data_IF_816311922303
#
_entry.id   IF_816311922303
#
_cell.length_a   1.000
_cell.length_b   1.000
_cell.length_c   1.000
_cell.angle_alpha   90.00
_cell.angle_beta   90.00
_cell.angle_gamma   90.00
#
_symmetry.space_group_name_H-M   'P 1'
#
loop_
_entity.id
_entity.type
_entity.pdbx_description
1 polymer ?
#
# COMPACT_ATOMS: atom_id res chain seq x y z
N UNK A 1 -16.99 -5.95 -8.88
CA UNK A 1 -16.67 -6.79 -8.18
C UNK A 1 -16.92 -6.91 -6.75
N UNK A 2 -16.80 -7.84 -5.55
CA UNK A 2 -16.57 -7.79 -4.01
C UNK A 2 -15.76 -9.52 -4.10
N UNK A 3 -14.66 -9.29 -3.15
CA UNK A 3 -14.03 -10.22 -2.77
C UNK A 3 -13.65 -10.00 -1.17
N UNK A 4 -13.19 -11.30 -0.87
CA UNK A 4 -13.21 -11.40 0.66
C UNK A 4 -12.29 -12.60 1.09
N UNK A 5 -10.98 -12.34 1.99
CA UNK A 5 -10.38 -13.46 1.88
C UNK A 5 -9.75 -13.17 3.75
N UNK A 6 -9.94 -14.16 4.55
CA UNK A 6 -9.74 -14.42 5.81
C UNK A 6 -8.19 -15.10 6.71
N UNK A 7 -8.07 -14.93 7.20
CA UNK A 7 -7.02 -16.47 8.58
C UNK A 7 -7.94 -15.84 9.61
N UNK A 8 -7.11 -16.65 10.64
CA UNK A 8 -7.76 -16.49 12.08
C UNK A 8 -6.92 -15.28 12.02
N UNK A 9 -5.94 -14.59 11.79
CA UNK A 9 -5.14 -13.45 11.92
C UNK A 9 -5.35 -11.71 11.49
N UNK A 10 -6.17 -12.19 10.07
CA UNK A 10 -6.52 -11.18 9.33
C UNK A 10 -7.93 -11.63 8.59
N UNK A 11 -8.63 -10.36 8.30
CA UNK A 11 -9.40 -10.47 7.04
C UNK A 11 -8.97 -9.03 6.29
N UNK A 12 -9.22 -9.66 5.01
CA UNK A 12 -9.17 -8.61 3.62
C UNK A 12 -10.57 -8.80 2.82
N UNK A 13 -11.44 -7.59 2.76
CA UNK A 13 -12.27 -7.39 2.05
C UNK A 13 -12.02 -6.29 0.76
N UNK A 14 -12.70 -6.72 -0.78
CA UNK A 14 -12.39 -5.40 -1.33
C UNK A 14 -13.45 -5.46 -2.35
N UNK A 15 -13.77 -3.94 -2.89
CA UNK A 15 -14.81 -3.83 -3.59
C UNK A 15 -14.27 -3.48 -4.98
N UNK A 16 -14.19 -3.68 -6.12
CA UNK A 16 -13.39 -3.08 -7.41
C UNK A 16 -14.17 -2.73 -8.13
N UNK A 17 -13.69 -1.37 -9.19
CA UNK A 17 -14.07 -1.22 -10.16
C UNK A 17 -13.05 -1.42 -11.14
N UNK A 18 -13.22 -2.21 -11.82
CA UNK A 18 -12.78 -3.21 -13.21
C UNK A 18 -12.26 -2.35 -14.14
N UNK A 19 -11.05 -1.74 -14.52
CA UNK A 19 -10.96 -1.10 -15.58
C UNK A 19 -9.72 -2.10 -16.70
N UNK A 20 -8.90 -2.50 -16.11
CA UNK A 20 -7.57 -2.99 -16.87
C UNK A 20 -7.82 -4.82 -17.31
N UNK A 21 -8.24 -5.41 -16.15
CA UNK A 21 -8.45 -6.57 -16.41
C UNK A 21 -10.19 -7.12 -15.74
N UNK A 22 -10.55 -8.24 -16.47
CA UNK A 22 -12.14 -7.84 -16.52
C UNK A 22 -11.93 -9.22 -15.66
N UNK A 23 -11.15 -10.20 -16.26
CA UNK A 23 -11.37 -11.55 -15.46
C UNK A 23 -11.17 -12.24 -14.09
N UNK A 24 -11.34 -13.11 -13.84
CA UNK A 24 -11.26 -13.65 -12.30
C UNK A 24 -9.61 -13.78 -12.26
N UNK A 25 -8.91 -13.60 -12.92
CA UNK A 25 -7.20 -13.63 -12.45
C UNK A 25 -7.35 -12.26 -12.00
N UNK A 26 -7.87 -11.31 -12.17
CA UNK A 26 -7.27 -10.16 -11.37
C UNK A 26 -8.82 -9.86 -10.00
N UNK A 27 -9.09 -10.63 -9.88
CA UNK A 27 -10.12 -10.45 -8.58
C UNK A 27 -8.83 -10.29 -7.23
N UNK A 28 -9.87 -9.41 -6.55
CA UNK A 28 -9.00 -9.04 -5.24
C UNK A 28 -10.38 -9.31 -4.04
N UNK A 29 -9.18 -9.33 -2.89
CA UNK A 29 -8.08 -9.82 -2.53
C UNK A 29 -7.18 -11.02 -3.02
N UNK A 30 -6.36 -10.57 -3.53
CA UNK A 30 -5.48 -11.71 -4.25
C UNK A 30 -4.64 -12.22 -3.86
N UNK A 31 -4.04 -14.19 -3.61
CA UNK A 31 -3.65 -14.70 -2.75
C UNK A 31 -2.39 -15.19 -4.28
N UNK A 32 -1.15 -15.42 -3.83
CA UNK A 32 -0.03 -16.11 -4.62
C UNK A 32 -0.32 -16.99 -4.62
N UNK A 33 -0.64 -17.73 -3.94
CA UNK A 33 -0.83 -19.51 -3.74
C UNK A 33 -1.37 -19.67 -2.09
N UNK A 34 -2.00 -20.80 -1.90
CA UNK A 34 -2.63 -21.38 -0.71
C UNK A 34 -2.21 -20.86 0.44
N UNK A 35 -0.66 -21.10 0.99
CA UNK A 35 0.07 -20.56 2.16
C UNK A 35 0.79 -19.35 1.66
N UNK A 36 0.62 -18.77 0.53
CA UNK A 36 1.17 -17.32 0.23
C UNK A 36 0.89 -16.35 0.89
N UNK A 37 1.78 -15.06 0.51
CA UNK A 37 1.35 -14.29 0.83
C UNK A 37 -0.47 -13.17 -0.13
N UNK A 38 -0.70 -12.41 0.90
CA UNK A 38 -1.90 -11.98 0.17
C UNK A 38 -2.08 -10.08 0.05
N UNK A 39 -2.86 -10.23 -1.18
CA UNK A 39 -2.86 -8.44 -1.29
C UNK A 39 -4.39 -7.86 -1.18
N UNK A 40 -4.73 -6.81 -0.31
CA UNK A 40 -5.90 -5.66 -0.93
C UNK A 40 -5.33 -4.50 -1.62
N UNK A 41 -6.09 -4.31 -2.70
CA UNK A 41 -4.80 -3.04 -3.58
C UNK A 41 -5.69 -1.79 -4.44
N UNK A 42 -5.45 -0.78 -4.33
CA UNK A 42 -6.07 0.29 -5.15
C UNK A 42 -4.87 1.18 -5.54
N UNK A 43 -4.97 1.52 -7.06
CA UNK A 43 -4.02 1.64 -7.64
C UNK A 43 -3.48 1.41 -8.62
N UNK A 44 -2.25 1.70 -9.23
CA UNK A 44 -1.87 1.19 -10.66
C UNK A 44 -0.44 1.54 -10.38
N UNK A 45 0.48 0.08 -10.78
CA UNK A 45 1.71 0.55 -10.65
C UNK A 45 2.60 0.61 -12.13
N UNK A 46 2.97 1.69 -12.17
CA UNK A 46 3.28 1.93 -13.96
C UNK A 46 4.95 1.16 -14.27
N UNK A 47 5.48 0.91 -13.92
CA UNK A 47 6.82 -0.13 -14.31
C UNK A 47 6.48 -1.50 -14.18
N UNK A 48 4.95 -1.80 -13.84
CA UNK A 48 4.49 -3.34 -13.76
C UNK A 48 5.38 -4.52 -14.75
N UNK A 49 5.43 -3.97 -15.86
CA UNK A 49 5.23 -4.85 -17.27
C UNK A 49 6.83 -5.01 -17.03
N UNK A 50 8.21 -4.04 -16.40
CA UNK A 50 9.40 -4.54 -16.45
C UNK A 50 9.98 -5.17 -15.27
N UNK A 51 9.11 -5.13 -14.05
CA UNK A 51 9.04 -5.94 -13.11
C UNK A 51 8.72 -6.74 -13.34
N UNK A 52 7.95 -7.68 -14.07
CA UNK A 52 7.47 -8.64 -14.69
C UNK A 52 8.24 -9.76 -15.60
N UNK A 53 8.74 -8.38 -16.15
CA UNK A 53 10.11 -9.41 -17.43
C UNK A 53 11.04 -9.19 -16.14
N UNK A 54 11.60 -8.88 -15.94
CA UNK A 54 12.78 -9.56 -14.27
C UNK A 54 12.51 -10.55 -14.28
N UNK A 55 11.11 -10.47 -12.86
CA UNK A 55 10.92 -11.63 -12.58
C UNK A 55 10.61 -13.28 -13.62
N UNK A 56 10.10 -13.21 -14.63
CA UNK A 56 10.18 -13.84 -15.40
C UNK A 56 11.68 -14.47 -15.84
N UNK A 57 12.73 -13.70 -15.78
CA UNK A 57 13.73 -14.07 -15.92
C UNK A 57 14.60 -14.56 -15.15
N UNK A 58 13.54 -14.57 -13.42
CA UNK A 58 14.29 -15.22 -12.70
C UNK A 58 13.15 -16.35 -12.28
N UNK A 59 12.93 -16.88 -12.96
CA UNK A 59 11.98 -18.11 -13.08
C UNK A 59 10.16 -18.00 -12.34
N UNK A 60 9.80 -16.88 -12.13
CA UNK A 60 8.59 -16.34 -11.96
C UNK A 60 7.51 -16.69 -13.08
N UNK A 61 6.52 -17.58 -12.43
CA UNK A 61 5.09 -17.89 -13.23
C UNK A 61 3.91 -16.18 -12.60
N UNK A 62 3.21 -16.33 -13.67
CA UNK A 62 1.96 -15.40 -13.71
C UNK A 62 1.09 -16.02 -14.15
N UNK A 63 -0.12 -16.04 -13.79
CA UNK A 63 -1.54 -16.49 -13.97
C UNK A 63 -2.61 -15.93 -14.92
N UNK A 64 -1.97 -14.57 -14.36
CA UNK A 64 -2.68 -13.26 -15.36
C UNK A 64 -2.06 -12.06 -15.70
N UNK A 65 -2.46 -10.87 -16.37
CA UNK A 65 -2.06 -9.50 -16.53
C UNK A 65 -2.07 -8.44 -15.74
N UNK A 66 -2.63 -8.59 -14.29
CA UNK A 66 -2.19 -7.87 -13.68
C UNK A 66 -0.68 -7.18 -13.40
N UNK A 67 -1.18 -5.92 -12.58
CA UNK A 67 -0.17 -5.46 -11.82
C UNK A 67 0.45 -5.61 -10.61
N UNK A 68 -1.08 -6.33 -10.05
CA UNK A 68 -1.28 -6.79 -8.51
C UNK A 68 -0.75 -8.10 -8.62
N UNK A 69 -0.51 -9.13 -9.08
CA UNK A 69 -0.03 -10.53 -9.39
C UNK A 69 1.47 -10.08 -9.08
N UNK A 70 1.78 -8.61 -10.11
CA UNK A 70 3.30 -8.71 -10.02
C UNK A 70 3.55 -7.81 -8.47
N UNK A 71 3.07 -7.36 -7.93
CA UNK A 71 3.58 -6.57 -6.61
C UNK A 71 3.26 -8.38 -5.57
N UNK A 72 2.66 -8.64 -6.01
CA UNK A 72 2.93 -10.24 -4.82
C UNK A 72 4.02 -11.03 -5.33
N UNK A 73 4.11 -10.92 -6.67
CA UNK A 73 5.79 -11.73 -6.89
C UNK A 73 6.62 -10.86 -6.42
N UNK A 74 7.14 -9.81 -6.73
CA UNK A 74 8.22 -8.83 -6.43
C UNK A 74 7.95 -8.80 -4.84
N UNK A 75 7.47 -8.89 -3.93
CA UNK A 75 7.14 -9.12 -2.49
C UNK A 75 8.11 -10.34 -2.25
N UNK A 76 7.13 -11.64 -2.96
CA UNK A 76 7.62 -13.01 -2.79
C UNK A 76 9.16 -13.17 -2.82
N UNK A 77 9.70 -12.58 -3.53
CA UNK A 77 11.26 -13.22 -4.44
C UNK A 77 12.10 -12.05 -3.76
N UNK A 78 11.82 -10.76 -3.21
CA UNK A 78 12.87 -9.65 -3.10
C UNK A 78 12.51 -9.48 -1.69
N UNK A 79 11.77 -9.62 -1.21
CA UNK A 79 10.48 -9.35 0.08
C UNK A 79 10.25 -7.54 0.43
N UNK A 80 10.38 -6.63 1.22
CA UNK A 80 10.01 -5.61 1.49
C UNK A 80 10.89 -4.60 0.20
N UNK A 81 12.68 -5.21 -0.35
CA UNK A 81 13.02 -4.45 -0.94
C UNK A 81 12.36 -4.14 -2.42
N UNK A 82 11.58 -5.23 -2.68
CA UNK A 82 10.96 -5.69 -3.61
C UNK A 82 9.83 -4.65 -4.07
N UNK A 83 9.07 -4.27 -2.86
CA UNK A 83 7.79 -3.14 -2.51
C UNK A 83 8.58 -1.68 -2.88
N UNK A 84 9.86 -1.63 -2.35
CA UNK A 84 10.62 0.14 -2.68
C UNK A 84 10.87 -0.10 -4.56
N UNK A 85 10.99 -0.85 -5.43
CA UNK A 85 11.23 -0.86 -6.56
C UNK A 85 9.52 -0.16 -7.02
N UNK A 86 8.43 -0.52 -6.15
CA UNK A 86 7.44 0.32 -6.79
C UNK A 86 7.25 1.68 -7.38
N UNK A 87 6.75 1.54 -8.61
CA UNK A 87 6.65 2.88 -9.29
C UNK A 87 5.42 3.10 -9.87
N UNK A 88 4.44 3.96 -9.21
CA UNK A 88 2.41 4.36 -9.86
C UNK A 88 2.30 5.48 -8.58
N UNK A 89 0.65 5.01 -8.93
CA UNK A 89 -0.14 5.66 -7.56
C UNK A 89 -0.64 4.67 -7.20
N UNK A 90 -0.46 4.49 -5.86
CA UNK A 90 -0.97 3.01 -5.61
C UNK A 90 -1.39 3.19 -3.74
N UNK A 91 -2.40 2.40 -2.62
CA UNK A 91 -2.13 1.92 -1.72
C UNK A 91 -2.90 0.55 -1.26
N UNK A 92 -2.02 -0.24 -0.49
CA UNK A 92 -2.28 -1.38 0.06
C UNK A 92 -1.36 -1.83 1.00
N UNK A 93 -2.74 -3.66 1.42
CA UNK A 93 -2.89 -4.13 2.62
C UNK A 93 -2.06 -5.24 1.72
N UNK A 94 -0.76 -5.95 2.60
CA UNK A 94 -0.50 -6.93 2.27
C UNK A 94 -0.12 -7.65 3.70
N UNK A 95 -0.37 -8.94 3.51
CA UNK A 95 -0.59 -10.25 4.52
C UNK A 95 0.59 -11.41 3.54
N UNK A 96 1.72 -11.51 4.61
CA UNK A 96 2.93 -12.46 4.90
C UNK A 96 2.74 -14.10 5.67
N UNK A 97 1.56 -14.75 5.57
CA UNK A 97 1.15 -16.04 6.84
C UNK A 97 2.37 -16.33 6.97
N UNK A 98 3.94 -16.43 6.73
CA UNK A 98 5.32 -17.05 6.74
C UNK A 98 5.72 -16.29 7.70
N UNK A 99 6.24 -15.02 7.37
CA UNK A 99 6.56 -13.97 8.50
C UNK A 99 5.89 -13.31 9.22
N UNK A 100 4.46 -13.53 9.60
CA UNK A 100 3.19 -13.19 10.13
C UNK A 100 3.41 -11.07 10.18
N UNK A 101 3.47 -11.02 8.85
CA UNK A 101 3.84 -9.77 8.44
C UNK A 101 2.72 -8.81 7.82
N UNK A 102 2.38 -8.10 8.34
CA UNK A 102 1.03 -6.75 7.35
C UNK A 102 1.98 -5.88 6.92
N UNK A 103 1.76 -5.46 5.98
CA UNK A 103 2.75 -4.50 5.27
C UNK A 103 1.24 -3.52 4.55
N UNK A 104 1.34 -2.27 5.11
CA UNK A 104 0.09 -1.43 5.06
C UNK A 104 0.81 -0.37 4.36
N UNK A 105 1.10 0.01 2.75
CA UNK A 105 1.88 0.82 1.94
C UNK A 105 1.05 1.79 1.15
N UNK A 106 1.77 3.29 0.78
CA UNK A 106 1.23 4.35 0.50
C UNK A 106 2.07 4.66 -0.42
N UNK A 107 1.82 5.24 -2.01
CA UNK A 107 2.39 5.49 -2.67
C UNK A 107 3.39 7.13 -2.26
N UNK A 108 4.05 7.35 -3.33
CA UNK A 108 5.62 8.21 -3.09
C UNK A 108 4.87 9.90 -2.73
N UNK A 109 3.78 10.11 -3.86
CA UNK A 109 3.14 11.44 -3.57
C UNK A 109 1.63 11.14 -2.61
N UNK A 110 1.20 9.83 -2.33
CA UNK A 110 -0.50 9.46 -1.47
C UNK A 110 -1.58 10.26 -2.32
N UNK A 111 -1.82 9.79 -3.42
CA UNK A 111 -2.16 9.96 -4.56
C UNK A 111 -3.87 8.81 -3.86
N UNK A 112 -3.16 7.94 -3.94
CA UNK A 112 -4.19 6.70 -2.86
C UNK A 112 -4.28 7.01 -1.57
N UNK A 113 -5.51 7.25 -1.06
CA UNK A 113 -5.39 7.22 0.22
C UNK A 113 -5.39 5.77 1.10
N UNK A 114 -5.13 5.87 2.29
CA UNK A 114 -5.19 4.56 2.86
C UNK A 114 -4.76 5.07 4.46
N UNK A 115 -5.42 4.39 5.49
CA UNK A 115 -5.90 5.09 6.48
C UNK A 115 -6.35 3.79 7.68
N UNK A 116 -5.70 4.25 8.62
CA UNK A 116 -5.95 3.04 9.91
C UNK A 116 -6.41 3.90 11.34
N UNK A 117 -6.61 2.13 11.99
CA UNK A 117 -6.83 3.00 13.82
C UNK A 117 -7.11 1.62 14.29
N UNK A 118 -7.09 1.80 15.29
CA UNK A 118 -7.24 1.10 16.27
C UNK A 118 -8.94 0.18 16.90
N UNK A 119 -9.41 -1.01 16.72
CA UNK A 119 -10.26 -1.16 16.51
C UNK A 119 -10.65 -2.46 17.81
N UNK A 120 -12.11 -2.54 18.58
CA UNK A 120 -11.83 -3.71 19.21
C UNK A 120 -11.39 -5.13 18.72
N UNK A 121 -11.04 -5.05 18.02
CA UNK A 121 -10.62 -6.39 17.46
C UNK A 121 -8.74 -6.70 16.66
N UNK A 122 -8.45 -5.35 17.04
CA UNK A 122 -7.08 -5.08 16.59
C UNK A 122 -7.00 -4.22 15.53
N UNK A 123 -5.91 -4.01 14.72
CA UNK A 123 -5.76 -3.16 13.88
C UNK A 123 -6.79 -3.05 12.65
N UNK A 124 -7.38 -1.70 12.71
CA UNK A 124 -8.70 -2.00 10.94
C UNK A 124 -7.80 -0.78 9.98
N UNK A 125 -7.85 -1.29 9.07
CA UNK A 125 -7.17 -0.15 8.27
C UNK A 125 -8.02 -0.40 6.72
N UNK A 126 -8.09 0.78 5.73
CA UNK A 126 -9.04 1.32 4.85
C UNK A 126 -8.70 2.12 3.56
N UNK A 127 -9.21 2.16 2.49
CA UNK A 127 -9.02 3.20 1.93
C UNK A 127 -9.58 4.50 1.97
N UNK A 128 -10.49 4.24 2.66
CA UNK A 128 -11.68 5.44 3.28
C UNK A 128 -12.36 5.44 4.97
N UNK A 129 -12.02 6.22 5.33
CA UNK A 129 -12.06 6.45 7.02
C UNK A 129 -13.14 5.85 7.61
N UNK A 130 -14.52 5.43 6.87
CA UNK A 130 -15.77 4.83 7.24
C UNK A 130 -15.67 3.26 6.92
N UNK A 131 -14.50 3.00 6.38
CA UNK A 131 -14.37 1.38 6.39
C UNK A 131 -13.21 1.22 7.85
N UNK A 132 -12.88 2.18 8.07
CA UNK A 132 -12.11 1.90 9.55
C UNK A 132 -13.13 2.33 10.84
N UNK A 133 -13.82 3.16 10.33
CA UNK A 133 -14.89 3.54 11.73
C UNK A 133 -16.32 2.10 11.59
N UNK A 134 -16.20 1.34 10.56
CA UNK A 134 -16.89 -0.09 10.70
C UNK A 134 -16.48 -1.17 11.28
N UNK A 135 -15.49 -1.20 11.63
CA UNK A 135 -14.59 -2.02 12.53
C UNK A 135 -14.91 -2.27 14.01
N UNK A 136 -15.89 -1.01 14.51
CA UNK A 136 -15.96 -0.80 15.76
C UNK A 136 -15.19 -0.36 16.80
N UNK A 137 -15.60 0.03 17.65
CA UNK A 137 -14.20 0.60 18.90
C UNK A 137 -13.54 1.70 18.88
N UNK A 138 -13.17 1.92 17.44
CA UNK A 138 -12.47 3.18 17.01
C UNK A 138 -12.76 4.47 17.59
N UNK A 139 -11.79 5.14 18.07
CA UNK A 139 -12.36 6.52 18.72
C UNK A 139 -12.59 7.45 17.65
N UNK A 140 -14.11 7.78 17.92
CA UNK A 140 -14.64 8.54 16.64
C UNK A 140 -15.05 10.35 17.63
N UNK A 141 -14.30 10.65 18.43
CA UNK A 141 -13.89 11.62 19.04
C UNK A 141 -13.16 12.73 17.90
N UNK A 142 -13.79 14.08 17.99
CA UNK A 142 -13.00 14.86 16.42
C UNK A 142 -11.41 15.66 17.73
N UNK A 143 -11.18 15.46 16.61
CA UNK A 143 -9.10 16.11 16.89
C UNK A 143 -9.66 17.46 16.46
N UNK A 144 -9.34 18.35 17.41
CA UNK A 144 -9.34 19.81 17.44
C UNK A 144 -8.32 20.37 16.65
N UNK A 145 -7.54 20.20 16.49
CA UNK A 145 -6.43 20.46 15.53
C UNK A 145 -6.75 20.46 14.07
N UNK A 146 -6.97 19.36 13.53
CA UNK A 146 -7.23 18.78 12.52
C UNK A 146 -8.47 19.23 11.87
N UNK A 147 -9.47 19.94 12.76
CA UNK A 147 -10.74 20.70 12.30
C UNK A 147 -10.11 22.01 12.67
N UNK A 148 -9.15 22.53 13.51
CA UNK A 148 -8.80 24.07 13.16
C UNK A 148 -7.90 24.34 11.72
N UNK A 149 -7.18 22.61 11.13
CA UNK A 149 -6.23 23.37 10.44
C UNK A 149 -7.46 23.06 8.98
N UNK A 150 -8.65 22.59 9.30
CA UNK A 150 -9.58 22.47 7.78
C UNK A 150 -10.22 23.66 7.52
N UNK A 151 -10.26 24.28 8.61
CA UNK A 151 -11.11 25.07 8.54
C UNK A 151 -9.70 26.54 8.10
N UNK A 152 -8.90 26.84 8.24
CA UNK A 152 -8.38 27.66 7.74
C UNK A 152 -7.52 27.50 6.76
N UNK A 153 -7.29 26.32 6.28
CA UNK A 153 -6.60 25.81 5.25
C UNK A 153 -7.19 24.79 4.05
N UNK A 154 -8.33 24.31 4.46
CA UNK A 154 -9.37 23.75 3.39
C UNK A 154 -8.75 21.93 3.64
N UNK A 155 -7.71 21.62 4.66
CA UNK A 155 -7.14 20.31 4.52
C UNK A 155 -6.26 20.20 5.79
N UNK A 156 -6.15 19.03 6.65
CA UNK A 156 -5.73 18.29 7.38
C UNK A 156 -4.19 18.04 7.50
N UNK A 157 -2.80 18.07 7.94
CA UNK A 157 -1.67 17.95 7.58
C UNK A 157 -1.16 16.66 8.58
N UNK A 158 -0.30 15.97 7.57
CA UNK A 158 0.15 15.43 8.00
C UNK A 158 -0.59 13.68 8.11
N UNK A 159 -0.49 13.05 9.01
CA UNK A 159 -1.17 11.46 9.76
C UNK A 159 -2.28 11.76 10.33
N UNK A 160 -2.99 13.43 10.28
CA UNK A 160 -4.26 13.18 11.42
C UNK A 160 -5.23 13.36 10.46
N UNK A 161 -6.39 13.38 10.81
CA UNK A 161 -7.83 13.26 10.36
C UNK A 161 -8.92 13.81 11.29
N UNK A 162 -9.85 13.76 11.12
CA UNK A 162 -11.05 14.75 11.89
C UNK A 162 -11.31 13.34 13.14
N UNK A 163 -11.45 12.02 12.73
CA UNK A 163 -11.09 11.41 14.35
C UNK A 163 -9.98 11.40 14.53
N UNK A 164 -9.92 11.09 16.16
CA UNK A 164 -8.40 10.85 17.42
C UNK A 164 -8.00 9.45 16.65
N UNK A 165 -9.14 8.73 16.42
CA UNK A 165 -8.45 6.79 16.66
C UNK A 165 -8.32 6.70 15.21
N UNK A 166 -8.28 8.08 13.94
CA UNK A 166 -8.30 7.70 12.36
C UNK A 166 -6.81 8.14 12.19
N UNK A 167 -6.17 7.84 11.71
CA UNK A 167 -4.73 7.67 11.32
C UNK A 167 -4.52 7.77 9.83
N UNK A 168 -4.09 8.75 9.09
CA UNK A 168 -3.51 8.35 7.72
C UNK A 168 -2.16 7.63 7.39
N UNK A 169 -2.10 7.03 6.62
CA UNK A 169 -0.58 6.57 6.11
C UNK A 169 -0.20 7.13 5.56
N UNK A 170 0.90 8.45 5.91
CA UNK A 170 1.75 9.48 4.92
C UNK A 170 2.42 9.02 3.51
N UNK A 171 2.13 10.16 2.77
CA UNK A 171 3.07 9.69 1.28
C UNK A 171 4.31 8.98 1.47
N UNK A 172 4.55 8.31 0.80
CA UNK A 172 5.97 7.37 0.86
C UNK A 172 6.37 6.56 1.81
N UNK A 173 5.50 6.64 2.88
CA UNK A 173 5.44 5.59 4.09
C UNK A 173 4.86 3.99 3.96
N UNK A 174 5.10 3.44 4.68
CA UNK A 174 4.73 1.98 5.38
C UNK A 174 4.43 1.79 6.69
N UNK A 175 3.31 1.17 6.79
CA UNK A 175 2.81 0.72 8.49
C UNK A 175 3.36 -0.73 8.30
N UNK A 176 3.79 -1.31 9.23
CA UNK A 176 4.47 -2.89 9.29
C UNK A 176 3.97 -2.93 10.63
N UNK A 177 3.64 -4.55 10.74
CA UNK A 177 3.52 -5.19 11.89
C UNK A 177 3.93 -6.62 11.71
N UNK A 178 5.41 -6.79 12.88
CA UNK A 178 5.43 -8.01 12.69
C UNK A 178 6.08 -8.76 13.34
N UNK A 179 6.11 -10.04 14.31
CA UNK A 179 6.38 -10.51 16.05
C UNK A 179 5.82 -9.34 16.71
N UNK A 180 4.83 -8.90 16.81
CA UNK A 180 3.73 -8.09 17.48
C UNK A 180 4.16 -6.59 17.62
N UNK A 181 5.70 -6.39 16.76
CA UNK A 181 5.83 -5.07 16.96
C UNK A 181 5.50 -4.28 15.84
N UNK A 182 5.06 -2.98 15.85
CA UNK A 182 4.88 -2.03 14.78
C UNK A 182 5.46 -0.57 14.59
N UNK A 183 5.74 -0.65 13.11
CA UNK A 183 6.82 0.40 12.62
C UNK A 183 6.24 1.07 11.67
N UNK A 184 6.32 2.90 11.54
CA UNK A 184 6.07 3.58 10.61
C UNK A 184 7.09 4.14 10.21
N UNK A 185 7.45 4.39 8.85
CA UNK A 185 8.48 4.60 8.36
C UNK A 185 8.53 4.78 6.77
N UNK A 186 9.48 5.93 6.41
CA UNK A 186 9.61 6.38 5.10
C UNK A 186 10.32 4.80 4.49
N UNK A 187 9.54 4.74 3.32
CA UNK A 187 10.11 3.65 2.32
C UNK A 187 10.44 4.35 1.08
N UNK A 188 10.31 5.85 1.01
CA UNK A 188 11.04 6.61 0.20
C UNK A 188 10.34 8.30 0.04
N UNK A 189 11.81 8.70 0.12
CA UNK A 189 11.86 10.02 0.62
C UNK A 189 11.96 11.25 -0.80
N UNK A 190 11.72 12.26 -0.70
CA UNK A 190 11.80 13.21 -2.39
C UNK A 190 12.90 13.58 -1.91
N UNK A 191 13.69 13.49 -1.04
CA UNK A 191 15.08 14.15 -0.27
C UNK A 191 16.22 13.66 -1.08
N UNK A 192 16.31 12.65 -1.05
CA UNK A 192 17.25 11.47 -1.40
C UNK A 192 16.84 10.83 -2.62
N UNK A 193 15.65 11.31 -3.46
CA UNK A 193 15.64 11.58 -4.95
C UNK A 193 16.19 12.64 -5.76
N UNK A 194 16.20 13.42 -5.26
CA UNK A 194 16.57 15.01 -5.68
C UNK A 194 18.58 15.08 -5.38
N UNK A 195 18.86 14.35 -4.45
CA UNK A 195 20.71 14.49 -4.57
C UNK A 195 20.80 12.90 -5.57
N UNK A 196 19.91 12.48 -6.22
CA UNK A 196 20.43 11.37 -7.05
C UNK A 196 20.96 12.17 -8.64
N UNK A 197 21.95 12.52 -9.18
CA UNK A 197 22.59 12.51 -10.62
C UNK A 197 21.48 12.87 -11.47
N UNK A 198 21.16 13.94 -11.99
CA UNK A 198 19.98 14.04 -12.93
C UNK A 198 20.28 12.91 -14.24
N UNK A 199 19.84 12.53 -14.79
CA UNK A 199 20.16 11.44 -16.02
C UNK A 199 20.23 12.74 -17.38
N UNK A 200 19.80 13.47 -17.10
CA UNK A 200 20.24 14.97 -18.31
C UNK A 200 22.00 15.71 -17.61
N UNK A 201 22.10 15.56 -16.41
CA UNK A 201 23.57 16.34 -15.83
C UNK A 201 24.42 15.43 -16.95
N UNK A 202 24.17 14.21 -16.64
CA UNK A 202 25.10 13.07 -16.83
C UNK A 202 25.66 12.95 -18.86
N UNK A 203 24.18 13.14 -19.58
CA UNK A 203 24.12 13.51 -20.44
C UNK A 203 24.86 14.86 -21.43
N UNK A 204 24.71 15.75 -20.70
CA UNK A 204 25.72 16.99 -20.92
C UNK A 204 26.73 17.04 -20.67
N UNK A 205 27.92 16.60 -19.60
CA UNK A 205 28.88 16.49 -19.34
C UNK A 205 29.63 15.42 -20.37
N UNK A 206 28.75 14.49 -20.80
CA UNK A 206 29.38 13.26 -22.28
C UNK A 206 29.60 13.72 -23.56
N UNK A 207 28.79 15.21 -23.49
CA UNK A 207 28.92 15.88 -24.95
C UNK A 207 29.68 17.10 -25.28
N UNK A 208 30.61 17.14 -23.67
CA UNK A 208 31.50 18.45 -23.73
C UNK A 208 33.14 17.12 -23.98
#
# INVERSE_FOLDING_TARGET
SSGYLASPQIAFGHRRLSILELSDTGAQPMRLCESGPMITYNGEVYNFRDLRRELQMLGCSFRGKSDTEVVLQAYAHWGLEGLKRLEGIFSFALWDPTHQRLVLMRDRLGVKPLFYGESRHGLAFGSEIKAVLAAGGVDTSLDDQSLSEYLWFGNSYGDRTFYKGVRAIEPGHWLIIEGGKRRIEPWWRIEEWLEQPSPVSSQLEAAV
#
